data_IF_460757281604
#
_entry.id   IF_460757281604
#
_cell.length_a   1.000
_cell.length_b   1.000
_cell.length_c   1.000
_cell.angle_alpha   90.00
_cell.angle_beta   90.00
_cell.angle_gamma   90.00
#
_symmetry.space_group_name_H-M   'P 1'
#
loop_
_entity.id
_entity.type
_entity.pdbx_description
1 polymer ?
#
# COMPACT_ATOMS: atom_id res chain seq x y z
N UNK A 1 33.41 25.43 8.35
CA UNK A 1 32.26 25.16 8.52
C UNK A 1 31.68 26.78 9.46
N UNK A 2 30.55 27.52 8.98
CA UNK A 2 30.25 28.28 9.69
C UNK A 2 29.34 27.73 10.67
N UNK A 3 29.12 29.10 11.25
CA UNK A 3 27.95 29.00 12.84
C UNK A 3 26.86 28.06 12.28
N UNK A 4 26.19 28.45 11.69
CA UNK A 4 25.23 28.09 11.21
C UNK A 4 24.88 26.50 10.81
N UNK A 5 25.78 26.48 10.27
CA UNK A 5 26.11 24.68 9.62
C UNK A 5 26.22 23.88 10.45
N UNK A 6 26.72 24.29 11.56
CA UNK A 6 27.55 23.52 13.17
C UNK A 6 25.61 23.58 13.27
N UNK A 7 25.60 24.62 13.53
CA UNK A 7 24.12 24.87 14.18
C UNK A 7 22.92 23.41 13.74
N UNK A 8 23.09 23.51 11.94
CA UNK A 8 22.40 22.61 11.31
C UNK A 8 22.34 21.10 11.38
N UNK A 9 23.71 21.02 11.74
CA UNK A 9 24.20 19.43 11.99
C UNK A 9 23.87 19.05 13.25
N UNK A 10 24.00 20.24 14.15
CA UNK A 10 23.07 19.71 16.00
C UNK A 10 21.86 19.28 15.66
N UNK A 11 21.15 19.79 15.07
CA UNK A 11 19.50 20.21 15.03
C UNK A 11 19.79 18.29 13.97
N UNK A 12 20.08 17.97 12.95
CA UNK A 12 19.79 16.48 12.29
C UNK A 12 20.41 15.71 13.03
N UNK A 13 21.65 15.66 13.56
CA UNK A 13 21.51 14.72 15.16
C UNK A 13 20.97 14.38 16.30
N UNK A 14 20.04 15.49 16.86
CA UNK A 14 19.17 14.95 17.48
C UNK A 14 17.94 14.64 17.24
N UNK A 15 17.11 14.77 15.93
CA UNK A 15 15.96 14.13 15.20
C UNK A 15 16.14 12.98 15.04
N UNK A 16 17.95 12.41 14.46
CA UNK A 16 17.92 11.32 14.25
C UNK A 16 17.98 10.78 15.47
N UNK A 17 18.90 10.77 16.99
CA UNK A 17 18.59 10.31 17.61
C UNK A 17 17.40 10.27 18.48
N UNK A 18 16.86 11.01 18.58
CA UNK A 18 14.95 10.94 19.28
C UNK A 18 14.35 10.15 18.20
N UNK A 19 14.30 10.13 17.07
CA UNK A 19 13.17 9.14 16.72
C UNK A 19 14.28 7.70 15.72
N UNK A 20 15.06 7.62 15.53
CA UNK A 20 15.89 6.57 15.05
C UNK A 20 16.58 5.64 15.87
N UNK A 21 17.05 6.48 17.65
CA UNK A 21 17.55 5.80 18.21
C UNK A 21 19.29 5.81 17.59
N UNK A 22 19.51 6.50 16.56
CA UNK A 22 21.20 6.36 16.11
C UNK A 22 21.43 7.75 15.57
N UNK A 23 22.77 7.71 15.32
CA UNK A 23 23.40 8.70 14.62
C UNK A 23 23.27 8.81 12.73
N UNK A 24 22.98 9.86 12.18
CA UNK A 24 22.64 9.76 11.28
C UNK A 24 24.01 9.27 10.13
N UNK A 25 23.68 8.61 8.61
CA UNK A 25 25.14 8.21 7.80
C UNK A 25 25.41 9.52 7.01
N UNK A 26 26.39 9.09 6.65
CA UNK A 26 26.99 10.33 5.73
C UNK A 26 26.10 11.28 4.88
N UNK A 27 25.14 10.07 4.03
CA UNK A 27 24.56 10.93 2.87
C UNK A 27 23.09 11.35 3.65
N UNK A 28 22.70 11.13 4.76
CA UNK A 28 21.41 11.05 5.34
C UNK A 28 21.99 12.95 6.22
N UNK A 29 22.74 12.91 6.47
CA UNK A 29 23.34 14.20 7.32
C UNK A 29 23.83 15.50 5.68
N UNK A 30 24.51 14.60 4.74
CA UNK A 30 24.73 15.88 3.91
C UNK A 30 23.62 16.25 2.80
N UNK A 31 22.48 15.16 2.87
CA UNK A 31 21.17 15.51 2.31
C UNK A 31 20.22 16.82 3.22
N UNK A 32 20.35 16.20 4.48
CA UNK A 32 19.45 17.18 4.97
C UNK A 32 20.27 18.58 5.72
N UNK A 33 21.52 18.69 5.98
CA UNK A 33 21.88 20.07 5.80
C UNK A 33 21.94 20.86 4.38
N UNK A 34 22.38 19.94 3.53
CA UNK A 34 21.83 20.81 2.37
C UNK A 34 20.14 21.31 2.64
N UNK A 35 19.20 21.13 2.85
CA UNK A 35 17.82 21.26 2.49
C UNK A 35 17.85 22.63 3.46
N UNK A 36 18.39 22.30 5.03
CA UNK A 36 18.11 23.16 6.04
C UNK A 36 19.28 24.04 5.29
N UNK A 37 20.22 24.32 5.07
CA UNK A 37 21.01 25.38 4.87
C UNK A 37 20.08 26.22 3.42
N UNK A 38 20.22 25.43 2.40
CA UNK A 38 18.70 26.30 1.37
C UNK A 38 17.69 26.56 1.93
N UNK A 39 16.96 26.62 3.39
CA UNK A 39 15.63 27.03 3.89
C UNK A 39 14.38 26.30 3.04
N UNK A 40 15.02 25.21 2.32
CA UNK A 40 14.29 24.28 1.97
C UNK A 40 12.83 23.73 2.73
N UNK A 41 13.49 23.17 4.02
CA UNK A 41 12.94 22.71 5.38
C UNK A 41 13.37 23.69 6.34
N UNK A 42 12.55 23.30 7.39
CA UNK A 42 12.57 23.59 8.95
C UNK A 42 12.60 22.51 9.66
N UNK A 43 12.84 22.86 10.82
CA UNK A 43 13.31 21.49 11.86
C UNK A 43 12.17 20.71 11.79
N UNK A 44 11.21 21.37 11.89
CA UNK A 44 9.50 20.24 12.13
C UNK A 44 9.53 19.37 10.86
N UNK A 45 9.93 20.14 9.85
CA UNK A 45 9.51 19.08 8.38
C UNK A 45 10.90 18.41 8.83
N UNK A 46 11.91 18.53 8.84
CA UNK A 46 13.04 17.50 8.91
C UNK A 46 12.35 16.33 10.06
N UNK A 47 11.76 16.93 11.16
CA UNK A 47 11.19 15.88 11.75
C UNK A 47 9.98 14.65 11.20
N UNK A 48 9.35 15.75 10.54
CA UNK A 48 8.46 14.62 10.17
C UNK A 48 9.02 13.81 8.93
N UNK A 49 9.96 14.53 7.98
CA UNK A 49 10.95 13.54 6.92
C UNK A 49 11.19 12.12 7.50
N UNK A 50 11.84 12.12 8.88
CA UNK A 50 12.31 11.64 9.38
C UNK A 50 11.48 10.29 9.85
N UNK A 51 10.37 10.80 10.76
CA UNK A 51 9.52 10.30 10.49
C UNK A 51 8.73 9.64 9.49
N UNK A 52 8.45 9.87 8.50
CA UNK A 52 8.13 9.33 7.32
C UNK A 52 9.28 8.45 6.99
N UNK A 53 9.99 7.99 6.85
CA UNK A 53 11.47 7.26 6.53
C UNK A 53 11.08 5.75 7.28
N UNK A 54 11.36 4.69 6.06
CA UNK A 54 11.67 3.70 6.04
C UNK A 54 11.40 2.73 7.55
N UNK A 55 12.89 3.28 7.91
CA UNK A 55 13.17 2.82 9.17
C UNK A 55 12.34 3.37 10.56
N UNK A 56 11.67 4.51 10.46
CA UNK A 56 10.53 4.64 11.36
C UNK A 56 9.80 3.99 11.34
N UNK A 57 9.29 4.19 10.26
CA UNK A 57 7.52 3.29 10.07
C UNK A 57 7.71 1.77 9.63
N UNK A 58 8.45 1.28 10.33
CA UNK A 58 9.30 -0.62 9.94
C UNK A 58 9.30 -0.72 11.51
N UNK A 59 9.61 0.47 12.80
CA UNK A 59 9.79 0.97 13.94
C UNK A 59 8.24 0.80 15.00
N UNK A 60 7.22 1.85 14.23
CA UNK A 60 6.13 2.92 14.44
C UNK A 60 4.86 2.46 13.40
N UNK A 61 4.32 1.16 13.36
CA UNK A 61 3.48 0.77 12.28
C UNK A 61 2.41 1.09 12.52
N UNK A 62 2.09 2.01 13.76
CA UNK A 62 0.72 2.85 13.82
C UNK A 62 1.05 3.97 13.86
N UNK A 63 2.42 4.71 13.63
CA UNK A 63 2.47 6.08 13.38
C UNK A 63 1.21 6.74 12.38
N UNK A 64 0.69 7.90 12.46
CA UNK A 64 0.05 8.43 11.44
C UNK A 64 1.13 9.80 10.89
N UNK A 65 0.86 9.47 9.86
CA UNK A 65 1.60 10.31 8.98
C UNK A 65 0.88 11.64 8.96
N UNK A 66 2.19 12.78 8.89
CA UNK A 66 1.22 14.29 8.48
C UNK A 66 2.20 14.85 7.42
N UNK A 67 0.98 15.31 6.42
CA UNK A 67 1.70 16.36 5.40
C UNK A 67 2.47 17.32 6.00
N UNK A 68 3.55 17.68 5.24
CA UNK A 68 4.82 18.29 5.46
C UNK A 68 5.19 19.61 5.02
N UNK A 69 4.33 20.16 3.61
CA UNK A 69 3.83 20.95 2.83
C UNK A 69 2.94 21.42 2.38
N UNK A 70 1.59 21.74 3.64
CA UNK A 70 0.40 21.98 3.33
C UNK A 70 0.57 23.15 2.13
N UNK A 71 0.84 24.33 2.45
CA UNK A 71 0.98 25.47 1.92
C UNK A 71 1.45 24.88 0.26
N UNK A 72 2.44 24.18 -0.14
CA UNK A 72 2.65 24.16 -1.69
C UNK A 72 1.43 23.25 -2.04
N UNK A 73 1.08 22.04 -1.31
CA UNK A 73 -0.24 21.45 -1.75
C UNK A 73 -1.03 21.90 -1.79
N UNK A 74 -1.57 22.80 -1.59
CA UNK A 74 -2.87 23.67 -2.15
C UNK A 74 -2.84 24.33 -3.51
N UNK A 75 -1.98 24.63 -4.01
CA UNK A 75 -1.64 25.32 -5.35
C UNK A 75 -0.92 24.22 -6.49
N UNK A 76 -0.96 22.98 -5.68
CA UNK A 76 -1.06 21.67 -6.47
C UNK A 76 -1.98 20.80 -7.50
N UNK A 77 -2.14 20.20 -8.33
CA UNK A 77 -3.73 19.82 -8.99
C UNK A 77 -3.40 18.60 -8.46
N UNK A 78 -4.69 17.95 -8.22
CA UNK A 78 -4.76 16.33 -7.60
C UNK A 78 -4.17 15.42 -9.01
N UNK A 79 -3.29 14.83 -8.37
CA UNK A 79 -3.22 13.43 -9.47
C UNK A 79 -4.66 12.59 -9.55
N UNK A 80 -4.02 12.39 -11.12
CA UNK A 80 -5.20 11.43 -11.65
C UNK A 80 -4.80 9.60 -11.08
N UNK A 81 -5.54 9.46 -10.23
CA UNK A 81 -5.29 7.99 -9.28
C UNK A 81 -5.99 7.34 -9.82
N UNK A 82 -5.87 5.82 -10.12
CA UNK A 82 -7.09 4.80 -10.95
C UNK A 82 -6.57 3.74 -9.98
N UNK A 83 -7.75 3.32 -9.41
CA UNK A 83 -7.91 2.16 -8.61
C UNK A 83 -8.11 0.67 -9.83
N UNK A 84 -7.44 0.09 -9.50
CA UNK A 84 -7.87 -1.66 -10.10
C UNK A 84 -8.50 -2.65 -8.90
N UNK A 85 -9.45 -2.87 -9.12
CA UNK A 85 -10.16 -4.08 -7.96
C UNK A 85 -9.94 -5.39 -9.17
N UNK A 86 -9.55 -6.25 -8.38
CA UNK A 86 -9.47 -7.74 -8.49
C UNK A 86 -10.18 -8.61 -7.55
N UNK A 87 -11.54 -8.96 -7.61
CA UNK A 87 -12.52 -9.60 -6.85
C UNK A 87 -13.38 -10.69 -6.85
N UNK A 88 -13.58 -11.34 -5.35
CA UNK A 88 -14.53 -12.30 -5.63
C UNK A 88 -15.01 -12.77 -4.30
N UNK A 89 -16.29 -12.45 -4.09
CA UNK A 89 -17.18 -12.86 -2.65
C UNK A 89 -16.52 -12.09 -1.45
N UNK A 90 -16.71 -10.34 -1.54
CA UNK A 90 -15.47 -9.93 -0.96
C UNK A 90 -16.86 -8.62 -0.31
N UNK A 91 -18.58 -9.21 -0.28
CA UNK A 91 -19.31 -8.16 0.12
C UNK A 91 -19.39 -7.31 1.46
N UNK A 92 -18.63 -8.52 2.60
CA UNK A 92 -18.60 -8.11 3.94
C UNK A 92 -17.11 -6.59 4.04
N UNK A 93 -16.14 -5.72 2.83
CA UNK A 93 -15.10 -5.46 3.06
C UNK A 93 -15.35 -4.31 1.64
N UNK A 94 -15.63 -4.99 0.69
CA UNK A 94 -15.60 -4.24 -0.60
C UNK A 94 -16.58 -2.86 -0.57
N UNK A 95 -17.43 -2.42 0.20
CA UNK A 95 -17.95 -1.07 0.62
C UNK A 95 -17.36 -0.14 1.22
N UNK A 96 -16.74 -0.20 2.23
CA UNK A 96 -15.69 0.60 3.09
C UNK A 96 -14.40 0.56 2.05
N UNK A 97 -13.59 -0.39 1.46
CA UNK A 97 -12.84 -0.66 0.41
C UNK A 97 -12.60 0.78 -0.90
N UNK A 98 -14.31 0.62 -1.18
CA UNK A 98 -14.69 1.28 -2.38
C UNK A 98 -15.00 2.73 -1.66
N UNK A 99 -15.47 3.09 -0.76
CA UNK A 99 -15.50 4.23 0.36
C UNK A 99 -14.03 4.92 0.32
N UNK A 100 -13.19 4.30 0.74
CA UNK A 100 -12.05 4.73 1.06
C UNK A 100 -10.84 4.76 -0.11
N UNK A 101 -10.96 4.24 -1.11
CA UNK A 101 -10.29 4.56 -2.47
C UNK A 101 -11.10 5.66 -2.96
N UNK A 102 -12.16 5.85 -2.88
CA UNK A 102 -13.24 6.46 -3.59
C UNK A 102 -12.60 8.42 -3.10
N UNK A 103 -12.10 8.67 -1.82
CA UNK A 103 -11.68 9.88 -1.42
C UNK A 103 -10.15 10.11 -2.11
N UNK A 104 -9.40 8.80 -2.70
CA UNK A 104 -8.02 8.93 -3.48
C UNK A 104 -8.22 9.15 -4.91
N UNK A 105 -8.50 8.12 -4.97
CA UNK A 105 -8.89 7.71 -6.93
C UNK A 105 -10.34 8.37 -6.94
N UNK A 106 -9.65 8.75 -8.58
CA UNK A 106 -10.80 9.89 -9.03
C UNK A 106 -11.82 8.74 -9.93
N UNK A 107 -10.98 7.78 -10.68
CA UNK A 107 -11.72 6.45 -11.12
C UNK A 107 -11.48 5.03 -10.43
N UNK A 108 -12.18 4.21 -10.62
CA UNK A 108 -11.84 2.82 -10.00
C UNK A 108 -12.62 1.93 -11.05
N UNK A 109 -11.87 0.66 -11.72
CA UNK A 109 -11.95 -0.56 -12.19
C UNK A 109 -12.06 -1.69 -11.31
N UNK A 110 -13.28 -2.42 -12.07
CA UNK A 110 -13.61 -3.62 -11.34
C UNK A 110 -13.23 -4.47 -12.08
N UNK A 111 -12.51 -6.09 -11.76
CA UNK A 111 -12.85 -7.12 -12.04
C UNK A 111 -13.33 -8.39 -11.34
N UNK A 112 -14.39 -8.51 -11.24
CA UNK A 112 -15.40 -9.74 -10.44
C UNK A 112 -15.20 -10.62 -11.50
N UNK A 113 -14.49 -11.62 -10.64
CA UNK A 113 -14.48 -13.21 -10.39
C UNK A 113 -15.92 -14.02 -10.34
N UNK A 114 -17.13 -13.43 -10.64
CA UNK A 114 -17.87 -14.22 -10.62
C UNK A 114 -18.41 -14.46 -9.64
N UNK A 115 -18.56 -13.55 -8.65
CA UNK A 115 -19.03 -13.28 -7.11
C UNK A 115 -20.35 -13.55 -7.05
N UNK A 116 -20.85 -14.99 -6.19
CA UNK A 116 -22.21 -15.15 -5.68
C UNK A 116 -22.91 -14.29 -4.77
N UNK A 117 -22.19 -13.54 -3.98
CA UNK A 117 -23.05 -12.66 -3.18
C UNK A 117 -23.39 -11.38 -3.75
N UNK A 118 -23.62 -10.04 -2.55
CA UNK A 118 -23.46 -8.77 -3.02
C UNK A 118 -22.63 -7.96 -3.46
N UNK A 119 -21.51 -8.10 -3.65
CA UNK A 119 -20.20 -7.51 -4.22
C UNK A 119 -20.55 -7.02 -4.75
N UNK A 120 -21.21 -7.77 -6.12
CA UNK A 120 -21.22 -6.49 -7.28
C UNK A 120 -22.55 -5.68 -7.69
N UNK A 121 -22.96 -6.03 -6.43
CA UNK A 121 -24.25 -5.21 -6.40
C UNK A 121 -24.20 -3.60 -5.69
N UNK A 122 -22.85 -4.08 -4.90
CA UNK A 122 -22.14 -2.59 -4.08
C UNK A 122 -21.51 -2.20 -5.43
N UNK A 123 -21.02 -2.82 -5.48
CA UNK A 123 -19.50 -2.11 -6.64
C UNK A 123 -20.28 -0.92 -7.78
N UNK A 124 -21.39 -1.74 -8.66
CA UNK A 124 -22.35 -1.02 -9.11
C UNK A 124 -23.04 0.15 -8.75
N UNK A 125 -23.16 0.40 -7.35
CA UNK A 125 -23.97 1.40 -6.49
C UNK A 125 -22.80 2.50 -6.61
N UNK A 126 -21.37 2.57 -6.37
CA UNK A 126 -20.55 3.24 -6.50
C UNK A 126 -20.26 4.09 -7.81
N UNK A 127 -20.42 5.42 -8.10
CA UNK A 127 -20.33 6.28 -8.97
C UNK A 127 -18.80 6.43 -9.17
N UNK A 128 -17.83 6.47 -8.74
CA UNK A 128 -15.86 6.37 -8.53
C UNK A 128 -15.84 5.25 -9.80
N UNK A 129 -16.60 3.81 -9.24
CA UNK A 129 -16.64 2.86 -10.14
C UNK A 129 -17.17 3.35 -11.65
N UNK A 130 -16.20 3.09 -12.56
CA UNK A 130 -16.39 3.89 -13.79
C UNK A 130 -16.42 2.35 -14.69
N UNK A 131 -16.08 1.18 -14.92
CA UNK A 131 -15.61 0.28 -15.36
C UNK A 131 -16.28 -1.18 -14.97
N UNK A 132 -16.38 -1.70 -15.28
CA UNK A 132 -16.94 -3.27 -14.53
C UNK A 132 -16.69 -4.67 -15.78
N UNK A 133 -15.44 -5.19 -15.27
CA UNK A 133 -15.98 -5.97 -16.24
C UNK A 133 -16.19 -7.81 -15.44
N UNK A 134 -17.24 -8.08 -15.73
CA UNK A 134 -17.79 -9.76 -14.96
C UNK A 134 -17.42 -10.77 -15.92
N UNK A 135 -16.95 -11.64 -15.08
CA UNK A 135 -16.32 -12.93 -15.48
C UNK A 135 -16.90 -14.02 -14.83
N UNK A 136 -17.32 -15.25 -15.20
CA UNK A 136 -17.85 -16.77 -14.98
C UNK A 136 -17.29 -17.75 -15.45
N UNK A 137 -17.54 -18.61 -14.28
CA UNK A 137 -16.98 -20.24 -14.92
C UNK A 137 -15.42 -20.04 -15.61
N UNK A 138 -14.62 -19.16 -15.25
CA UNK A 138 -13.29 -19.51 -15.67
C UNK A 138 -12.34 -19.46 -14.47
N UNK A 139 -11.27 -20.72 -14.81
CA UNK A 139 -10.14 -20.74 -14.09
C UNK A 139 -9.12 -19.67 -13.56
N UNK A 140 -8.82 -19.61 -12.25
CA UNK A 140 -8.15 -18.47 -11.73
C UNK A 140 -7.01 -18.57 -12.84
N UNK A 141 -6.53 -17.28 -13.00
CA UNK A 141 -5.36 -16.87 -13.91
C UNK A 141 -5.35 -15.22 -13.62
N UNK A 142 -4.51 -15.32 -12.39
CA UNK A 142 -4.68 -13.84 -11.87
C UNK A 142 -3.50 -12.92 -12.92
N UNK A 143 -2.58 -13.15 -13.71
CA UNK A 143 -2.41 -12.85 -15.01
C UNK A 143 -2.81 -12.39 -15.95
N UNK A 144 -3.56 -13.18 -16.35
CA UNK A 144 -4.78 -12.60 -17.33
C UNK A 144 -5.36 -11.65 -17.20
N UNK A 145 -6.56 -11.49 -15.74
CA UNK A 145 -7.09 -11.12 -15.42
C UNK A 145 -6.48 -9.15 -15.05
N UNK A 146 -5.22 -9.03 -14.23
CA UNK A 146 -4.98 -8.09 -13.83
C UNK A 146 -3.92 -7.48 -15.51
N UNK A 147 -4.14 -8.14 -16.45
CA UNK A 147 -3.21 -7.33 -18.11
C UNK A 147 -5.22 -7.13 -18.23
N UNK A 148 -6.36 -7.92 -18.19
CA UNK A 148 -7.60 -7.14 -18.45
C UNK A 148 -7.84 -6.01 -17.55
N UNK A 149 -7.36 -5.86 -16.88
CA UNK A 149 -7.35 -4.27 -15.03
C UNK A 149 -6.79 -3.51 -16.08
N UNK A 150 -5.49 -3.64 -16.94
CA UNK A 150 -4.81 -3.01 -17.20
C UNK A 150 -5.05 -2.04 -18.08
N UNK A 151 -5.54 -3.07 -19.03
CA UNK A 151 -6.18 -2.65 -20.89
C UNK A 151 -7.50 -1.92 -20.38
N UNK A 152 -8.13 -1.96 -19.21
CA UNK A 152 -9.15 -1.13 -19.08
C UNK A 152 -9.20 0.13 -18.35
N UNK A 153 -8.46 -0.03 -17.41
CA UNK A 153 -7.20 1.18 -16.99
C UNK A 153 -6.37 2.65 -17.74
N UNK A 154 -6.13 1.58 -18.97
CA UNK A 154 -5.12 2.34 -20.28
C UNK A 154 -5.62 3.35 -20.27
N UNK A 155 -7.18 3.37 -20.89
CA UNK A 155 -7.99 3.69 -21.46
C UNK A 155 -8.94 4.88 -20.95
N UNK A 156 -8.79 4.89 -19.45
CA UNK A 156 -9.03 6.00 -18.38
C UNK A 156 -7.81 7.38 -18.29
N UNK A 157 -6.77 6.92 -19.01
CA UNK A 157 -5.52 8.03 -19.13
C UNK A 157 -5.57 8.16 -17.94
N UNK A 158 -5.42 7.62 -16.39
CA UNK A 158 -4.73 8.47 -15.79
C UNK A 158 -3.50 8.76 -15.37
N UNK A 159 -2.68 9.43 -14.62
CA UNK A 159 -1.34 10.11 -14.05
C UNK A 159 -0.75 8.48 -13.35
N UNK A 160 -1.66 7.51 -12.44
CA UNK A 160 -1.16 6.90 -11.47
C UNK A 160 -1.92 5.69 -11.86
N UNK A 161 -2.14 4.42 -11.85
CA UNK A 161 -2.43 3.29 -10.96
C UNK A 161 -2.63 2.54 -10.07
N UNK A 162 -3.44 2.08 -9.17
CA UNK A 162 -3.24 1.39 -7.53
C UNK A 162 -3.34 0.11 -8.02
N UNK A 163 -3.19 -0.99 -7.77
CA UNK A 163 -3.70 -2.30 -7.16
C UNK A 163 -4.16 -2.59 -6.04
N UNK A 164 -5.65 -2.72 -5.76
CA UNK A 164 -6.10 -2.94 -4.15
C UNK A 164 -6.99 -4.21 -4.54
N UNK A 165 -7.07 -5.06 -3.17
CA UNK A 165 -8.32 -6.39 -3.28
C UNK A 165 -9.39 -6.01 -2.65
N UNK A 166 -10.34 -6.58 -2.44
CA UNK A 166 -11.51 -6.35 -1.66
C UNK A 166 -11.92 -6.01 -0.14
N UNK A 167 -10.22 -6.56 0.35
CA UNK A 167 -10.57 -6.42 2.11
C UNK A 167 -9.27 -5.37 2.16
N UNK A 168 -8.82 -4.83 1.46
CA UNK A 168 -7.79 -3.90 1.49
C UNK A 168 -8.58 -2.04 1.63
N UNK A 169 -8.68 -1.83 2.74
CA UNK A 169 -9.16 -0.34 3.43
C UNK A 169 -7.61 0.92 3.66
N UNK A 170 -7.86 1.51 2.85
CA UNK A 170 -7.15 3.03 2.87
C UNK A 170 -7.17 3.53 3.89
N UNK A 171 -6.30 3.94 4.89
CA UNK A 171 -6.60 4.44 6.25
C UNK A 171 -6.99 5.60 6.18
N UNK A 172 -7.95 6.03 6.78
CA UNK A 172 -8.73 7.87 6.84
C UNK A 172 -7.70 8.25 6.96
N UNK A 173 -7.98 9.62 6.15
CA UNK A 173 -7.20 10.67 6.11
C UNK A 173 -5.43 10.98 5.36
N UNK A 174 -5.78 9.87 4.29
CA UNK A 174 -4.81 9.53 3.72
C UNK A 174 -4.14 10.59 2.40
N UNK A 175 -5.51 11.10 1.80
CA UNK A 175 -5.63 11.74 0.63
C UNK A 175 -4.55 12.62 0.45
N UNK A 176 -4.50 13.69 1.47
CA UNK A 176 -3.18 14.94 1.24
C UNK A 176 -2.12 14.41 1.33
N UNK A 177 -2.07 12.61 2.10
CA UNK A 177 -0.37 12.95 2.02
C UNK A 177 0.00 11.68 0.86
N UNK A 178 -1.12 11.05 0.60
CA UNK A 178 -0.81 10.43 -0.92
C UNK A 178 -0.58 11.45 -2.12
N UNK A 179 -0.85 12.66 -2.31
CA UNK A 179 -0.69 13.91 -3.03
C UNK A 179 0.56 14.45 -2.98
N UNK A 180 0.97 14.33 -1.54
CA UNK A 180 1.97 15.25 -1.16
C UNK A 180 3.35 13.92 -1.77
N UNK A 181 2.75 12.78 -1.35
CA UNK A 181 4.08 12.00 -1.88
C UNK A 181 4.11 11.68 -3.21
N UNK A 182 3.29 11.49 -4.55
CA UNK A 182 3.21 12.00 -5.57
C UNK A 182 3.19 12.81 -6.32
N UNK A 183 3.57 14.27 -5.38
CA UNK A 183 3.73 15.22 -6.90
C UNK A 183 4.99 16.39 -5.69
N UNK A 184 5.20 16.43 -4.34
CA UNK A 184 6.02 17.54 -4.03
C UNK A 184 7.58 16.79 -3.51
N UNK A 185 7.13 15.72 -2.82
CA UNK A 185 8.30 14.37 -2.30
C UNK A 185 8.97 13.54 -3.28
N UNK A 186 8.04 13.38 -4.18
CA UNK A 186 8.55 12.24 -5.11
C UNK A 186 8.00 12.53 -6.78
N UNK A 187 8.09 13.66 -6.91
CA UNK A 187 7.45 13.87 -8.34
C UNK A 187 8.22 13.25 -9.65
N UNK A 188 9.31 12.69 -9.28
CA UNK A 188 10.21 11.83 -10.83
C UNK A 188 10.11 10.35 -10.19
N UNK A 189 9.49 9.75 -8.79
CA UNK A 189 9.32 8.25 -8.69
C UNK A 189 8.46 7.70 -9.41
N UNK A 190 8.36 6.08 -10.50
CA UNK A 190 7.64 5.61 -10.96
C UNK A 190 6.60 4.90 -10.12
N UNK A 191 7.89 3.88 -8.84
CA UNK A 191 6.77 2.88 -8.28
C UNK A 191 6.61 3.25 -6.89
N UNK A 192 5.35 3.66 -6.20
CA UNK A 192 5.80 3.22 -4.97
C UNK A 192 5.18 1.99 -4.14
N UNK A 193 6.08 1.65 -3.14
CA UNK A 193 5.76 0.36 -1.99
C UNK A 193 4.57 1.51 -0.90
N UNK A 194 3.62 0.40 -0.47
CA UNK A 194 2.81 0.90 0.77
C UNK A 194 2.76 -0.10 1.67
N UNK A 195 2.79 0.69 2.89
CA UNK A 195 2.67 0.22 4.17
C UNK A 195 0.85 -1.12 4.43
N UNK A 196 1.26 -2.45 4.22
CA UNK A 196 -0.04 -2.93 5.02
C UNK A 196 -0.26 -3.61 5.96
N UNK A 197 -1.62 -2.92 7.08
CA UNK A 197 -1.00 -3.23 8.08
C UNK A 197 -2.60 -4.34 8.36
N UNK A 198 -1.68 -5.44 8.95
CA UNK A 198 -3.04 -6.82 9.22
C UNK A 198 -3.91 -6.47 10.16
N UNK A 199 -4.83 -6.72 10.17
CA UNK A 199 -5.95 -5.73 11.34
C UNK A 199 -6.28 -7.81 11.05
N UNK A 200 -6.36 -8.23 12.76
CA UNK A 200 -6.65 -9.39 13.05
C UNK A 200 -7.68 -9.35 14.39
N UNK A 201 -8.45 -10.30 14.67
CA UNK A 201 -10.02 -10.70 15.55
C UNK A 201 -10.64 -9.04 16.39
N UNK A 202 -10.33 -8.06 15.84
CA UNK A 202 -10.38 -6.69 16.13
C UNK A 202 -10.14 -5.50 15.30
N UNK A 203 -11.16 -4.92 15.42
CA UNK A 203 -11.11 -3.83 14.27
C UNK A 203 -9.90 -2.73 14.03
N UNK A 204 -9.57 -2.45 15.40
CA UNK A 204 -7.94 -2.11 15.61
C UNK A 204 -7.15 -2.74 16.24
N UNK A 205 -7.01 -3.74 16.12
CA UNK A 205 -5.58 -4.96 16.83
C UNK A 205 -5.02 -5.02 15.02
N UNK A 206 -3.96 -4.51 15.09
CA UNK A 206 -2.45 -4.85 14.01
C UNK A 206 -1.74 -5.83 14.82
N UNK A 207 -0.95 -6.81 13.75
CA UNK A 207 -0.18 -7.65 14.24
C UNK A 207 1.22 -7.24 13.40
N UNK A 208 2.29 -7.43 14.36
CA UNK A 208 3.68 -6.60 14.17
C UNK A 208 4.57 -7.39 14.25
N UNK A 209 4.42 -8.68 13.96
CA UNK A 209 5.73 -9.84 14.26
C UNK A 209 5.75 -10.64 13.03
N UNK A 210 5.43 -10.54 11.77
CA UNK A 210 5.57 -11.52 10.96
C UNK A 210 6.34 -10.68 9.84
N UNK A 211 6.46 -11.35 8.69
CA UNK A 211 7.21 -11.18 7.27
C UNK A 211 6.18 -10.05 6.69
N UNK A 212 5.11 -10.53 6.87
CA UNK A 212 4.12 -9.75 5.81
C UNK A 212 3.68 -8.49 7.02
N UNK A 213 3.86 -8.29 7.85
CA UNK A 213 3.67 -7.13 8.84
C UNK A 213 4.33 -6.48 9.04
N UNK A 214 5.78 -6.62 8.35
CA UNK A 214 6.73 -5.29 8.41
C UNK A 214 7.13 -5.19 6.58
N UNK A 215 6.64 -6.06 5.99
CA UNK A 215 6.90 -5.41 4.42
C UNK A 215 6.25 -4.60 3.78
N UNK A 216 6.40 -4.04 3.05
CA UNK A 216 5.99 -2.84 2.13
C UNK A 216 6.07 -3.15 0.48
N UNK A 217 5.04 -3.80 0.12
CA UNK A 217 4.86 -3.69 -1.24
C UNK A 217 4.16 -2.74 -2.45
N UNK A 218 4.88 -2.88 -3.32
CA UNK A 218 4.65 -1.96 -4.55
C UNK A 218 3.32 -2.14 -5.52
N UNK A 219 2.50 -1.48 -5.37
CA UNK A 219 1.14 -1.20 -5.57
C UNK A 219 0.71 0.10 -6.86
N UNK A 220 1.38 0.87 -6.28
CA UNK A 220 1.38 2.34 -7.02
C UNK A 220 2.66 2.68 -7.65
N UNK A 221 1.94 2.80 -9.52
CA UNK A 221 2.65 2.91 -10.63
C UNK A 221 2.03 3.56 -11.41
N UNK A 222 3.42 4.71 -11.49
CA UNK A 222 3.34 6.87 -12.38
C UNK A 222 3.22 5.90 -14.48
N UNK A 223 1.87 6.21 -14.73
CA UNK A 223 1.75 5.83 -15.99
C UNK A 223 2.90 6.91 -17.04
N UNK A 224 3.26 7.70 -16.98
CA UNK A 224 4.34 8.78 -17.75
C UNK A 224 5.50 7.61 -17.97
N UNK A 225 6.04 7.94 -19.35
CA UNK A 225 7.07 6.89 -19.44
C UNK A 225 7.04 5.67 -19.45
N UNK A 226 6.04 5.03 -19.02
CA UNK A 226 6.37 3.60 -19.16
C UNK A 226 6.26 2.97 -20.85
N UNK A 227 6.44 1.62 -21.00
CA UNK A 227 6.77 1.04 -22.15
C UNK A 227 5.01 0.73 -22.75
N UNK A 228 4.83 0.83 -24.17
CA UNK A 228 3.29 0.88 -25.20
C UNK A 228 2.88 -0.48 -24.56
N UNK A 229 4.13 -1.66 -24.45
CA UNK A 229 3.73 -2.88 -24.47
C UNK A 229 3.61 -3.11 -23.07
N UNK A 230 3.40 -1.56 -22.05
CA UNK A 230 2.95 -2.46 -20.58
C UNK A 230 2.21 -4.01 -20.41
N UNK A 231 2.65 -5.22 -19.06
CA UNK A 231 2.08 -6.10 -19.34
C UNK A 231 2.27 -6.69 -17.95
N UNK A 232 1.74 -7.66 -17.52
CA UNK A 232 2.27 -8.40 -16.58
C UNK A 232 2.54 -10.65 -17.20
N UNK A 233 3.26 -10.44 -16.55
CA UNK A 233 3.83 -11.53 -17.57
C UNK A 233 3.16 -12.65 -16.25
N UNK A 234 3.30 -14.18 -16.84
CA UNK A 234 2.63 -15.41 -16.28
C UNK A 234 3.78 -15.57 -15.18
N UNK A 235 3.76 -15.79 -14.07
CA UNK A 235 4.76 -16.34 -12.71
C UNK A 235 4.59 -17.65 -13.05
N UNK A 236 5.92 -18.42 -12.99
CA UNK A 236 5.98 -19.40 -13.03
C UNK A 236 6.80 -19.87 -12.14
N UNK A 237 6.12 -20.05 -10.77
CA UNK A 237 6.77 -20.28 -9.51
C UNK A 237 5.72 -21.34 -8.94
N UNK A 238 5.92 -22.45 -8.33
CA UNK A 238 5.50 -23.30 -7.49
C UNK A 238 5.65 -22.09 -6.25
N UNK A 239 4.15 -22.08 -5.27
CA UNK A 239 3.81 -21.78 -4.16
C UNK A 239 3.51 -19.61 -4.65
N UNK A 240 3.02 -19.33 -5.48
CA UNK A 240 2.93 -18.26 -5.96
C UNK A 240 1.52 -18.36 -6.81
N UNK A 241 0.59 -17.93 -6.22
CA UNK A 241 -0.90 -18.01 -6.93
C UNK A 241 -0.58 -16.32 -7.62
N UNK A 242 -0.38 -15.39 -6.91
CA UNK A 242 -0.35 -14.37 -7.23
C UNK A 242 0.62 -13.62 -8.26
N UNK A 243 0.29 -13.02 -9.19
CA UNK A 243 1.21 -12.07 -9.70
C UNK A 243 1.35 -10.87 -8.89
N UNK A 244 2.68 -9.93 -9.40
CA UNK A 244 3.00 -8.38 -8.50
C UNK A 244 1.79 -7.56 -8.52
N UNK A 245 1.81 -7.05 -8.11
CA UNK A 245 0.95 -5.44 -7.96
C UNK A 245 1.12 -4.66 -9.25
N UNK A 246 2.44 -4.94 -9.34
CA UNK A 246 3.37 -3.97 -10.95
C UNK A 246 3.43 -4.49 -11.74
N UNK A 247 3.05 -4.24 -13.12
CA UNK A 247 3.73 -4.89 -14.27
C UNK A 247 5.08 -5.42 -14.58
N UNK A 248 5.54 -6.48 -14.37
CA UNK A 248 6.76 -6.39 -14.26
C UNK A 248 8.07 -6.03 -15.42
N UNK A 249 7.47 -5.46 -16.94
CA UNK A 249 8.24 -4.75 -17.71
C UNK A 249 8.04 -3.14 -17.03
N UNK A 250 7.20 -2.43 -15.97
CA UNK A 250 7.28 -1.32 -15.43
C UNK A 250 8.76 -0.63 -15.25
N UNK A 251 8.84 0.28 -15.46
CA UNK A 251 9.86 1.06 -15.20
C UNK A 251 9.93 1.70 -14.11
N UNK A 252 10.81 1.86 -13.24
CA UNK A 252 10.96 2.21 -11.74
C UNK A 252 11.34 0.90 -10.93
N UNK A 253 10.98 -0.05 -11.48
CA UNK A 253 10.99 -1.25 -10.42
C UNK A 253 12.27 -1.87 -9.41
N UNK A 254 13.61 -0.89 -9.67
CA UNK A 254 14.96 -1.11 -9.45
C UNK A 254 15.00 -0.21 -8.21
N UNK A 255 14.19 0.88 -8.05
CA UNK A 255 14.28 2.14 -6.77
C UNK A 255 12.95 2.46 -6.62
N UNK A 256 12.14 1.37 -6.18
CA UNK A 256 10.48 2.17 -5.65
C UNK A 256 10.48 2.58 -4.30
N UNK A 257 9.81 3.79 -4.00
CA UNK A 257 10.10 4.51 -3.01
C UNK A 257 9.12 4.33 -2.24
N UNK A 258 9.06 4.07 -1.20
CA UNK A 258 8.08 4.00 0.22
C UNK A 258 7.42 5.34 0.27
N UNK A 259 5.65 5.14 -0.28
CA UNK A 259 5.07 6.14 0.22
C UNK A 259 4.53 6.00 1.94
N UNK A 260 3.83 7.29 2.01
CA UNK A 260 3.48 7.23 3.69
C UNK A 260 1.76 6.94 3.64
N UNK A 261 1.33 6.68 2.79
CA UNK A 261 0.03 5.96 2.68
C UNK A 261 0.76 4.38 3.17
N UNK A 262 -0.90 4.25 4.11
CA UNK A 262 -1.11 2.74 4.28
C UNK A 262 -2.50 2.23 4.17
N UNK A 263 -2.73 1.03 4.16
CA UNK A 263 -3.75 0.10 3.96
C UNK A 263 -3.69 -0.32 4.99
N UNK A 264 -5.36 -1.07 5.47
CA UNK A 264 -5.57 -1.88 6.37
C UNK A 264 -6.10 -3.40 5.49
N UNK A 265 -5.07 -4.31 5.68
CA UNK A 265 -5.65 -5.52 5.41
C UNK A 265 -6.13 -6.75 5.94
N UNK A 266 -7.60 -6.91 5.65
CA UNK A 266 -8.67 -7.67 6.47
C UNK A 266 -8.27 -9.18 6.09
N UNK A 267 -8.37 -9.61 4.76
CA UNK A 267 -8.17 -10.53 4.31
C UNK A 267 -7.57 -12.35 5.19
N UNK A 268 -7.01 -11.88 6.48
CA UNK A 268 -6.67 -12.90 7.38
C UNK A 268 -7.66 -12.36 8.94
N UNK A 269 -8.49 -11.38 8.98
CA UNK A 269 -8.71 -11.08 10.13
C UNK A 269 -9.43 -11.73 11.13
N UNK A 270 -10.11 -12.58 10.58
CA UNK A 270 -11.12 -13.83 11.29
C UNK A 270 -10.39 -15.23 11.19
N UNK A 271 -10.50 -16.18 11.99
CA UNK A 271 -10.15 -17.70 12.05
C UNK A 271 -11.17 -18.31 10.92
N UNK A 272 -12.14 -18.20 10.95
CA UNK A 272 -12.95 -18.53 9.78
C UNK A 272 -12.21 -18.29 8.35
N UNK A 273 -12.14 -16.95 7.96
CA UNK A 273 -11.21 -16.47 7.28
C UNK A 273 -10.23 -17.24 6.35
N UNK A 274 -9.33 -17.33 7.75
CA UNK A 274 -8.02 -17.70 7.51
C UNK A 274 -7.95 -19.13 7.07
N UNK A 275 -9.16 -20.01 7.85
CA UNK A 275 -9.43 -21.61 7.44
C UNK A 275 -9.87 -21.31 5.84
N UNK A 276 -10.94 -20.79 5.51
CA UNK A 276 -11.14 -20.22 3.66
C UNK A 276 -10.09 -20.23 3.19
N UNK A 277 -9.37 -19.52 3.23
CA UNK A 277 -8.15 -18.89 2.49
C UNK A 277 -6.88 -19.62 2.48
N UNK A 278 -6.86 -20.62 3.76
CA UNK A 278 -5.93 -21.93 3.23
C UNK A 278 -6.34 -23.06 2.75
N UNK A 279 -7.29 -23.55 2.46
CA UNK A 279 -8.20 -24.49 1.99
C UNK A 279 -8.28 -23.88 0.48
N UNK A 280 -8.49 -23.04 -0.06
CA UNK A 280 -8.24 -22.29 -1.21
C UNK A 280 -7.40 -22.46 -2.10
N UNK A 281 -6.14 -22.30 -0.87
CA UNK A 281 -4.23 -22.01 -2.07
C UNK A 281 -3.59 -23.42 -1.76
N UNK A 282 -4.74 -24.25 -0.86
CA UNK A 282 -3.92 -25.78 -1.02
C UNK A 282 -4.16 -26.43 -2.00
N UNK A 283 -5.60 -25.84 -2.25
CA UNK A 283 -6.55 -26.52 -3.96
C UNK A 283 -6.04 -26.09 -4.91
N UNK A 284 -5.70 -24.78 -5.17
CA UNK A 284 -5.01 -23.68 -6.19
C UNK A 284 -3.31 -24.59 -6.69
N UNK A 285 -2.61 -24.70 -5.51
CA UNK A 285 -1.15 -24.88 -5.40
C UNK A 285 -1.35 -26.34 -4.43
N UNK A 286 -1.49 -27.45 -4.51
CA UNK A 286 -1.24 -28.20 -3.68
C UNK A 286 0.31 -28.48 -4.07
N UNK A 287 0.89 -28.64 -4.73
CA UNK A 287 2.20 -28.55 -4.26
C UNK A 287 3.49 -27.67 -3.60
N UNK A 288 3.04 -26.54 -3.08
CA UNK A 288 3.86 -25.44 -2.67
C UNK A 288 4.26 -26.44 -1.36
N UNK A 289 5.83 -26.36 -1.48
CA UNK A 289 6.22 -26.58 -0.44
C UNK A 289 7.37 -25.36 0.11
N UNK A 290 7.40 -24.39 -0.77
CA UNK A 290 7.79 -23.15 -0.37
C UNK A 290 6.62 -22.90 0.56
N UNK A 291 7.73 -22.23 1.92
CA UNK A 291 7.24 -21.40 3.11
C UNK A 291 6.17 -22.41 4.23
N UNK A 292 6.59 -23.42 4.02
CA UNK A 292 5.80 -24.77 5.01
C UNK A 292 3.83 -24.91 4.10
N UNK A 293 3.46 -24.74 2.68
CA UNK A 293 2.91 -24.34 1.87
C UNK A 293 1.86 -23.18 2.68
N UNK A 294 0.74 -23.17 3.12
CA UNK A 294 -0.17 -22.24 3.36
C UNK A 294 -0.39 -22.37 5.08
N UNK A 295 0.09 -23.30 5.55
CA UNK A 295 -0.04 -23.38 7.05
C UNK A 295 0.53 -21.98 7.67
N UNK A 296 1.44 -20.86 7.44
CA UNK A 296 1.16 -19.91 8.65
C UNK A 296 -0.21 -18.77 8.28
N UNK A 297 -1.13 -19.41 7.50
CA UNK A 297 -2.40 -18.34 8.23
C UNK A 297 -3.00 -18.81 8.66
N UNK A 298 -3.20 -20.89 9.21
CA UNK A 298 -3.59 -20.55 10.23
C UNK A 298 -3.07 -21.45 11.72
N UNK A 299 -1.33 -21.36 11.46
CA UNK A 299 -0.64 -21.72 12.57
C UNK A 299 0.66 -20.31 12.45
N UNK A 300 0.34 -19.40 12.64
CA UNK A 300 1.33 -18.66 12.43
C UNK A 300 2.21 -18.26 13.23
N UNK A 301 1.94 -19.12 14.55
CA UNK A 301 3.35 -18.70 15.41
C UNK A 301 4.36 -19.51 15.59
N UNK A 302 3.83 -20.78 14.21
CA UNK A 302 5.17 -21.86 13.98
C UNK A 302 6.14 -21.24 13.45
N UNK A 303 6.06 -20.11 12.90
CA UNK A 303 6.67 -19.18 11.67
C UNK A 303 7.50 -18.12 12.68
N UNK A 304 6.42 -16.87 13.38
CA UNK A 304 7.33 -16.31 14.29
C UNK A 304 6.81 -15.85 15.48
N UNK A 305 7.18 -17.24 16.34
CA UNK A 305 6.96 -17.42 17.83
C UNK A 305 5.69 -16.46 18.31
N UNK A 306 5.00 -16.19 19.50
CA UNK A 306 4.38 -16.02 20.02
C UNK A 306 3.74 -15.28 18.86
N UNK A 307 2.03 -14.49 18.60
CA UNK A 307 1.83 -13.69 17.94
C UNK A 307 1.86 -11.97 18.68
N UNK A 308 2.25 -11.22 18.35
CA UNK A 308 2.60 -9.50 18.76
C UNK A 308 1.79 -8.90 18.25
N UNK A 309 0.53 -7.68 19.02
CA UNK A 309 -0.09 -6.94 18.59
C UNK A 309 0.02 -5.67 19.38
N UNK A 310 -0.13 -4.26 18.13
CA UNK A 310 -0.38 -3.30 18.53
C UNK A 310 -1.70 -2.45 18.28
N UNK A 311 -2.36 -1.84 18.78
CA UNK A 311 -3.84 -1.13 18.39
C UNK A 311 -4.04 0.16 17.82
N UNK A 312 -4.82 0.74 17.45
CA UNK A 312 -4.64 1.70 16.02
C UNK A 312 -5.57 2.50 16.98
N UNK A 313 -4.85 4.54 17.12
CA UNK A 313 -6.20 4.92 17.68
C UNK A 313 -7.40 5.08 16.84
N UNK A 314 -8.73 5.18 17.82
CA UNK A 314 -9.78 5.33 17.22
C UNK A 314 -9.74 6.78 15.62
N UNK A 315 -10.60 6.57 15.11
CA UNK A 315 -10.32 6.84 13.84
C UNK A 315 -9.65 7.35 12.66
N UNK A 316 -8.48 6.01 13.06
CA UNK A 316 -7.59 5.67 12.02
C UNK A 316 -8.23 4.01 11.45
N UNK A 317 -9.13 3.47 12.08
CA UNK A 317 -9.61 2.66 11.21
C UNK A 317 -10.97 2.44 11.01
N UNK A 318 -11.24 1.48 10.66
CA UNK A 318 -13.12 1.13 10.06
C UNK A 318 -13.79 0.36 11.74
N UNK A 319 -14.74 1.64 12.49
CA UNK A 319 -15.44 0.95 13.75
C UNK A 319 -16.24 -0.44 13.42
N UNK A 320 -16.81 0.07 12.28
CA UNK A 320 -18.05 -1.14 12.21
C UNK A 320 -18.09 -1.91 11.45
N UNK A 321 -17.34 -3.23 11.89
CA UNK A 321 -16.64 -4.36 10.69
C UNK A 321 -17.22 -5.65 11.16
N UNK A 322 -18.82 -5.50 10.93
CA UNK A 322 -19.44 -6.47 11.71
C UNK A 322 -20.14 -7.41 10.27
#
# INVERSE_FOLDING_TARGET
MNTKEIENIKIIKNQYNKFLKREPDDLGLKHFLKLLSDKKINEQQLSELIKSSLEFLQNNPTNIPKVIFPEKLENMPDPKVLAMYRIKNEERWIEKSLEAASEICQQIIVLDDGSTDDTLKICKSFSSVVDIHEQKNLEFDDTRDKNRLLKMGLKCKPDFMMTLDGDEIIMPNMKQILKEDLTILYPETDIFKIKFLEVREKPNQIRINDATATDFFPVIFRLKNQPKNLCYDEMKFPGNVHCPDIPQNAIGQKFPVTSRLKVLHYGIYDEKLRFKKYEHYNKLDPNNTEFYGYEHLIHPEKFCGPLQFSYLEKGTYIEDIE
#
